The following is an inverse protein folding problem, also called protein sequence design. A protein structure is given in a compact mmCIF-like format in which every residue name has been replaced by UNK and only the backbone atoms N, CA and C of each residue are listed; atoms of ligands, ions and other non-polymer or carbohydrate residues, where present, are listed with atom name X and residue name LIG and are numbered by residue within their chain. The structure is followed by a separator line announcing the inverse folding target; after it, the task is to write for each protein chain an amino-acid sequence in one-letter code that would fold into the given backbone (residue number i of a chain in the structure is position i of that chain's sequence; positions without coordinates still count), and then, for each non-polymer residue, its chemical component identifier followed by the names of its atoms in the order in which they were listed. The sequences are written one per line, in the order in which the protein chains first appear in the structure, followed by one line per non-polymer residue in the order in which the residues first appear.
data_IF_695599814199
#
_entry.id   IF_695599814199
#
_cell.length_a   1.000
_cell.length_b   1.000
_cell.length_c   1.000
_cell.angle_alpha   90.00
_cell.angle_beta   90.00
_cell.angle_gamma   90.00
#
_symmetry.space_group_name_H-M   'P 1'
#
loop_
_entity.id
_entity.type
_entity.pdbx_description
1 polymer ?
#
# COMPACT_ATOMS: atom_id res chain seq x y z
N UNK A 1 10.54 -6.17 -1.26
CA UNK A 1 9.81 -5.19 -0.79
C UNK A 1 9.02 -5.80 0.14
N UNK A 2 8.60 -5.19 1.57
CA UNK A 2 7.76 -5.64 2.86
C UNK A 2 6.70 -4.90 3.35
N UNK A 3 5.55 -5.37 3.26
CA UNK A 3 4.49 -4.74 4.62
C UNK A 3 4.71 -4.59 5.68
N UNK A 4 4.60 -3.75 6.52
CA UNK A 4 4.35 -3.89 7.77
C UNK A 4 3.49 -3.04 8.47
N UNK A 5 2.91 -3.76 9.25
CA UNK A 5 1.56 -3.39 10.12
C UNK A 5 1.96 -2.82 11.04
N UNK A 6 1.12 -1.36 11.78
CA UNK A 6 1.50 -0.75 12.33
C UNK A 6 0.63 -0.32 12.96
N UNK A 7 0.44 -0.15 14.54
CA UNK A 7 -1.07 -0.27 15.82
C UNK A 7 -0.58 1.26 16.21
N UNK A 8 -1.62 1.81 16.40
CA UNK A 8 -1.49 3.20 16.73
C UNK A 8 -2.10 3.02 17.95
N UNK A 9 -2.01 3.97 19.21
CA UNK A 9 -2.18 4.10 20.19
C UNK A 9 -3.58 3.83 20.81
N UNK A 10 -4.55 4.37 19.26
CA UNK A 10 -6.06 4.56 19.62
C UNK A 10 -6.75 2.70 18.84
N UNK A 11 -5.47 1.98 18.98
CA UNK A 11 -5.97 0.63 18.37
C UNK A 11 -6.48 0.36 16.84
N UNK A 12 -5.83 1.58 16.63
CA UNK A 12 -5.67 1.18 14.60
C UNK A 12 -5.00 1.17 14.31
N UNK A 13 -4.70 0.11 13.08
CA UNK A 13 -4.07 -0.18 12.16
C UNK A 13 -3.99 -0.05 11.09
N UNK A 14 -2.71 0.39 10.67
CA UNK A 14 -2.22 0.73 9.48
C UNK A 14 -1.14 -0.40 8.89
N UNK A 15 -0.58 -0.06 7.46
CA UNK A 15 0.14 -0.72 6.60
C UNK A 15 0.93 0.29 5.85
N UNK A 16 2.38 0.67 5.97
CA UNK A 16 3.19 0.63 4.78
C UNK A 16 4.04 -0.51 4.18
N UNK A 17 4.34 -0.01 2.82
CA UNK A 17 5.25 -0.84 2.60
C UNK A 17 6.57 -0.21 2.10
N UNK A 18 7.43 -1.35 2.51
CA UNK A 18 8.75 -0.60 2.49
C UNK A 18 9.66 -1.10 1.73
N UNK A 19 10.97 -1.21 1.20
CA UNK A 19 12.31 -1.47 0.99
C UNK A 19 12.40 -2.73 1.85
N UNK A 20 12.49 -3.45 1.59
CA UNK A 20 13.56 -5.04 2.13
C UNK A 20 15.00 -4.37 2.78
N UNK A 21 15.34 -3.67 1.52
CA UNK A 21 17.06 -3.49 2.03
C UNK A 21 17.22 -2.38 2.36
N UNK A 22 16.77 -1.48 2.07
CA UNK A 22 16.89 0.09 2.38
C UNK A 22 16.05 0.51 3.67
N UNK A 23 15.03 0.23 4.13
CA UNK A 23 13.72 0.51 4.69
C UNK A 23 13.05 1.66 4.20
N UNK A 24 13.36 2.11 2.70
CA UNK A 24 12.97 3.32 2.67
C UNK A 24 11.66 2.86 1.85
N UNK A 25 10.39 3.91 2.75
CA UNK A 25 9.26 4.34 2.54
C UNK A 25 8.49 4.30 1.22
N UNK A 26 8.03 3.56 0.41
CA UNK A 26 7.22 3.29 -1.21
C UNK A 26 6.02 3.59 -0.91
N UNK A 27 5.01 3.10 0.19
CA UNK A 27 3.43 3.16 0.20
C UNK A 27 2.89 3.80 2.05
N UNK A 28 1.94 3.62 2.03
CA UNK A 28 1.26 3.81 3.35
C UNK A 28 -0.06 3.63 3.06
N UNK A 29 -1.33 3.38 3.55
CA UNK A 29 -2.33 3.13 3.53
C UNK A 29 -3.19 4.79 4.17
N UNK A 30 -3.92 4.62 3.26
CA UNK A 30 -4.45 5.86 3.63
C UNK A 30 -5.43 6.51 4.55
N UNK A 31 -6.55 5.12 5.14
CA UNK A 31 -7.11 4.61 5.58
C UNK A 31 -6.14 3.88 7.21
N UNK A 32 -6.51 4.09 7.86
CA UNK A 32 -5.95 3.07 9.57
C UNK A 32 -7.76 2.33 10.01
N UNK A 33 -7.82 0.88 10.31
CA UNK A 33 -8.51 0.01 10.43
C UNK A 33 -8.71 -0.25 12.13
N UNK A 34 -9.94 -0.75 11.95
CA UNK A 34 -10.15 -0.73 13.75
C UNK A 34 -9.91 -2.03 13.70
N UNK A 35 -9.45 -2.98 12.91
CA UNK A 35 -8.77 -4.51 13.43
C UNK A 35 -7.53 -4.66 12.45
N UNK A 36 -6.73 -5.78 12.75
CA UNK A 36 -5.62 -6.15 12.37
C UNK A 36 -6.10 -6.98 10.84
N UNK A 37 -7.31 -7.53 11.00
CA UNK A 37 -7.47 -8.30 10.33
C UNK A 37 -7.80 -7.78 8.76
N UNK A 38 -8.94 -6.63 9.12
CA UNK A 38 -9.11 -5.44 8.19
C UNK A 38 -7.49 -5.16 7.35
N UNK A 39 -6.75 -4.53 7.70
CA UNK A 39 -5.25 -3.66 7.75
C UNK A 39 -4.60 -5.24 6.92
N UNK A 40 -4.18 -6.61 7.25
CA UNK A 40 -4.13 -7.50 6.48
C UNK A 40 -5.23 -7.68 5.11
N UNK A 41 -6.35 -7.77 5.10
CA UNK A 41 -7.22 -7.96 4.15
C UNK A 41 -7.07 -6.83 3.09
N UNK A 42 -6.68 -5.59 3.32
CA UNK A 42 -6.10 -4.18 2.66
C UNK A 42 -4.78 -4.69 2.02
N UNK A 43 -3.92 -5.11 2.51
CA UNK A 43 -2.47 -5.31 2.30
C UNK A 43 -2.84 -7.11 0.98
N UNK A 44 -3.77 -7.71 1.32
CA UNK A 44 -3.70 -8.98 -0.09
C UNK A 44 -4.58 -8.49 -0.98
N UNK A 45 -4.99 -7.33 -0.82
CA UNK A 45 -6.27 -6.67 -2.03
C UNK A 45 -4.87 -5.82 -2.81
N UNK A 46 -3.70 -5.35 -1.98
CA UNK A 46 -2.90 -4.42 -3.16
C UNK A 46 -1.98 -4.90 -3.37
N UNK A 47 -1.74 -6.42 -2.91
CA UNK A 47 -0.71 -7.38 -3.46
C UNK A 47 -1.13 -7.84 -4.47
N UNK A 48 -2.35 -8.56 -4.60
CA UNK A 48 -3.23 -8.64 -5.66
C UNK A 48 -3.34 -7.57 -7.01
N UNK A 49 -3.96 -6.52 -6.84
CA UNK A 49 -4.42 -5.80 -7.87
C UNK A 49 -2.91 -4.84 -8.31
N UNK A 50 -2.39 -4.71 -7.54
CA UNK A 50 -1.15 -3.32 -7.78
C UNK A 50 -0.05 -4.13 -8.84
N UNK A 51 0.16 -5.13 -9.18
CA UNK A 51 1.43 -5.90 -9.97
C UNK A 51 0.35 -5.70 -11.50
N UNK A 52 -0.65 -5.52 -11.44
CA UNK A 52 -1.75 -5.28 -13.14
C UNK A 52 -2.14 -3.84 -13.19
N UNK A 53 -2.07 -3.26 -12.15
CA UNK A 53 -2.55 -1.75 -12.00
C UNK A 53 -1.53 -0.76 -13.27
N UNK A 54 -2.70 0.03 -13.67
CA UNK A 54 -1.97 1.37 -14.96
C UNK A 54 -2.02 2.51 -13.74
N UNK A 55 -0.98 3.14 -13.84
CA UNK A 55 -0.94 4.60 -13.79
C UNK A 55 -1.60 5.64 -14.92
N UNK A 56 -2.26 6.66 -14.54
CA UNK A 56 -2.46 7.71 -15.28
C UNK A 56 -2.16 9.04 -14.77
N UNK A 57 -1.88 9.85 -15.69
CA UNK A 57 -2.18 11.36 -15.19
C UNK A 57 -3.06 11.99 -14.32
N UNK A 58 -3.13 13.53 -14.11
CA UNK A 58 -4.38 14.08 -13.87
C UNK A 58 -5.08 13.98 -15.16
N UNK A 59 -5.03 14.36 -16.16
CA UNK A 59 -5.63 14.67 -17.44
C UNK A 59 -6.50 13.01 -17.87
N UNK A 60 -5.64 12.11 -17.19
CA UNK A 60 -6.47 10.97 -17.23
C UNK A 60 -6.39 9.82 -18.59
N UNK A 61 -4.75 10.31 -18.97
CA UNK A 61 -3.61 9.43 -19.71
C UNK A 61 -2.93 8.75 -19.28
N UNK A 62 -3.06 7.47 -19.90
CA UNK A 62 -2.06 6.56 -19.21
C UNK A 62 -0.87 6.71 -19.37
N UNK A 63 -0.18 6.60 -18.65
CA UNK A 63 1.41 6.51 -18.03
C UNK A 63 1.95 4.99 -18.39
N UNK A 64 2.02 4.70 -19.40
CA UNK A 64 2.85 3.68 -19.89
C UNK A 64 4.51 3.81 -19.64
N UNK A 65 4.83 3.12 -18.60
CA UNK A 65 6.55 3.78 -18.13
C UNK A 65 7.41 2.47 -19.10
N UNK A 66 6.69 1.88 -20.00
CA UNK A 66 7.59 1.15 -20.98
C UNK A 66 7.39 1.48 -22.92
N UNK A 67 6.95 2.72 -22.78
CA UNK A 67 6.78 3.24 -24.07
C UNK A 67 7.39 3.94 -24.78
#
# INVERSE_FOLDING_TARGET
MNFVLLNAPNAQWSWELRSRESNALYARSSESFPQRADALADIERVQRDAPVAHAYDEAGSLLDPNR
#
